data_IF_498804546941
#
_entry.id   IF_498804546941
#
_cell.length_a   1.000
_cell.length_b   1.000
_cell.length_c   1.000
_cell.angle_alpha   90.00
_cell.angle_beta   90.00
_cell.angle_gamma   90.00
#
_symmetry.space_group_name_H-M   'P 1'
#
loop_
_entity.id
_entity.type
_entity.pdbx_description
1 polymer ?
#
# COMPACT_ATOMS: atom_id res chain seq x y z
N UNK A 1 -7.21 0.04 7.28
CA UNK A 1 -7.09 -1.04 7.63
C UNK A 1 -6.62 -1.61 6.74
N UNK A 2 -5.26 -2.51 6.93
CA UNK A 2 -5.15 -3.26 6.12
C UNK A 2 -5.38 -4.79 6.54
N UNK A 3 -6.50 -4.96 5.31
CA UNK A 3 -7.02 -6.50 5.59
C UNK A 3 -5.84 -7.90 5.39
N UNK A 4 -5.22 -7.38 4.34
CA UNK A 4 -4.07 -8.40 4.03
C UNK A 4 -2.70 -8.07 3.49
N UNK A 5 -1.95 -8.40 3.60
CA UNK A 5 -0.79 -7.40 2.87
C UNK A 5 0.09 -8.95 2.14
N UNK A 6 0.36 -8.79 1.27
CA UNK A 6 1.38 -10.13 -0.02
C UNK A 6 2.54 -9.15 -0.35
N UNK A 7 3.40 -9.69 0.23
CA UNK A 7 4.66 -8.98 -0.20
C UNK A 7 5.60 -10.54 -1.07
N UNK A 8 6.11 -10.64 -1.75
CA UNK A 8 7.30 -11.21 -2.60
C UNK A 8 8.09 -10.32 -3.07
N UNK A 9 9.12 -11.25 -3.45
CA UNK A 9 10.57 -10.56 -3.47
C UNK A 9 10.36 -9.83 -4.94
N UNK A 10 9.59 -10.64 -6.09
CA UNK A 10 8.70 -10.13 -7.00
C UNK A 10 7.83 -8.69 -6.71
N UNK A 11 8.07 -7.75 -7.32
CA UNK A 11 7.38 -6.27 -6.80
C UNK A 11 5.87 -6.61 -7.86
N UNK A 12 6.45 -7.13 -8.80
CA UNK A 12 4.93 -7.50 -9.66
C UNK A 12 3.72 -8.61 -8.76
N UNK A 13 3.95 -9.05 -8.03
CA UNK A 13 3.16 -10.24 -6.96
C UNK A 13 2.83 -9.57 -6.12
N UNK A 14 3.56 -8.24 -5.43
CA UNK A 14 2.69 -7.30 -4.82
C UNK A 14 1.84 -6.88 -4.54
N UNK A 15 0.78 -6.69 -3.44
CA UNK A 15 -0.80 -6.08 -3.72
C UNK A 15 -0.82 -6.40 -1.44
N UNK A 16 -1.80 -5.31 -1.81
CA UNK A 16 -2.33 -5.22 -0.41
C UNK A 16 -3.84 -4.67 -0.33
N UNK A 17 -5.04 -5.46 0.42
CA UNK A 17 -6.01 -5.46 0.32
C UNK A 17 -5.96 -4.17 1.97
N UNK A 18 -6.87 -2.82 1.44
CA UNK A 18 -7.18 -1.83 1.72
C UNK A 18 -8.51 -1.77 1.95
N UNK A 19 -9.80 -1.85 3.03
CA UNK A 19 -11.19 -1.54 2.89
C UNK A 19 -11.73 -2.36 2.06
N UNK A 20 -11.59 -3.37 2.03
CA UNK A 20 -11.61 -4.94 1.26
C UNK A 20 -11.39 -5.07 -0.48
N UNK A 21 -10.40 -3.43 -0.74
CA UNK A 21 -9.95 -3.64 -2.13
C UNK A 21 -8.35 -4.11 -2.00
N UNK A 22 -8.28 -4.37 -3.63
CA UNK A 22 -6.87 -4.77 -3.84
C UNK A 22 -5.78 -3.57 -4.79
N UNK A 23 -4.79 -3.09 -4.07
CA UNK A 23 -3.95 -2.04 -4.66
C UNK A 23 -2.83 -2.71 -4.81
N UNK A 24 -1.95 -2.43 -5.56
CA UNK A 24 -0.84 -2.01 -5.93
C UNK A 24 -0.10 -1.09 -6.12
N UNK A 25 1.23 -0.73 -6.28
CA UNK A 25 2.66 0.47 -6.52
C UNK A 25 1.59 1.40 -7.41
N UNK A 26 1.31 2.33 -7.47
CA UNK A 26 1.01 3.58 -8.34
C UNK A 26 -0.16 3.84 -8.26
N UNK A 27 -1.07 2.82 -7.37
CA UNK A 27 -2.61 3.45 -6.99
C UNK A 27 -2.87 4.48 -5.96
N UNK A 28 -4.08 4.23 -6.46
CA UNK A 28 -4.44 5.83 -5.07
C UNK A 28 -5.39 4.95 -4.61
N UNK A 29 -5.02 4.58 -3.16
CA UNK A 29 -6.08 4.69 -2.33
C UNK A 29 -7.44 5.39 -1.86
N UNK A 30 -8.53 4.54 -2.68
CA UNK A 30 -9.79 5.90 -2.79
C UNK A 30 -9.53 6.46 -3.36
N UNK A 31 -10.70 7.35 -4.11
CA UNK A 31 -10.99 8.74 -4.84
C UNK A 31 -9.84 9.66 -4.49
N UNK A 32 -9.82 10.25 -3.19
CA UNK A 32 -8.81 11.48 -2.57
C UNK A 32 -8.26 10.99 -2.18
N UNK A 33 -7.62 9.62 -2.18
CA UNK A 33 -6.66 9.15 -0.84
C UNK A 33 -5.04 9.55 -1.29
N UNK A 34 -4.09 9.18 -0.70
CA UNK A 34 -2.40 8.99 -0.60
C UNK A 34 -2.35 7.81 -2.07
N UNK A 35 -1.45 7.98 -2.82
CA UNK A 35 -0.51 6.88 -3.34
C UNK A 35 -0.24 6.26 -2.89
N UNK A 36 -0.42 4.54 -3.20
CA UNK A 36 0.43 3.68 -2.41
C UNK A 36 1.84 3.79 -3.26
N UNK A 37 3.13 3.95 -2.74
CA UNK A 37 4.47 4.05 -3.17
C UNK A 37 5.17 2.75 -3.35
N UNK A 38 5.05 2.04 -2.09
CA UNK A 38 5.76 0.65 -2.00
C UNK A 38 4.83 -0.01 -0.77
N UNK A 39 4.87 -1.56 -1.26
CA UNK A 39 4.62 -2.41 -0.35
C UNK A 39 6.24 -2.94 -0.35
N UNK A 40 6.28 -2.85 1.37
CA UNK A 40 7.85 -3.02 2.51
C UNK A 40 7.35 -4.49 3.21
N UNK A 41 8.28 -5.51 3.41
CA UNK A 41 8.21 -6.67 4.49
C UNK A 41 7.21 -6.69 5.26
N UNK A 42 7.06 -5.34 6.28
CA UNK A 42 6.58 -4.81 7.51
C UNK A 42 5.32 -3.92 6.86
N UNK A 43 4.92 -3.34 5.94
CA UNK A 43 3.88 -2.18 5.75
C UNK A 43 3.87 -1.94 4.68
N UNK A 44 3.30 -0.64 4.41
CA UNK A 44 3.39 0.07 3.12
C UNK A 44 3.73 1.46 3.34
N UNK A 45 4.51 2.13 2.47
CA UNK A 45 4.73 3.48 2.13
C UNK A 45 3.68 3.81 1.17
N UNK A 46 2.89 4.62 1.76
CA UNK A 46 2.34 6.21 1.14
C UNK A 46 2.79 7.60 0.43
N UNK A 47 1.83 7.93 -0.46
CA UNK A 47 2.40 9.29 -0.60
C UNK A 47 1.08 10.27 -0.54
N UNK A 48 0.99 11.29 0.06
CA UNK A 48 0.13 12.32 0.30
C UNK A 48 0.39 13.71 -0.40
N UNK A 49 1.53 13.69 -0.97
CA UNK A 49 1.84 14.98 -1.97
C UNK A 49 2.92 15.94 -1.18
N UNK A 50 2.31 15.76 0.33
CA UNK A 50 3.19 16.73 0.72
C UNK A 50 4.34 16.10 1.95
N UNK A 51 4.05 14.73 1.78
CA UNK A 51 4.91 13.47 2.51
C UNK A 51 4.72 11.96 2.61
N UNK A 52 5.57 10.87 2.89
CA UNK A 52 5.56 10.00 2.84
C UNK A 52 4.87 9.51 4.28
N UNK A 53 4.33 8.76 4.39
CA UNK A 53 3.95 8.13 5.70
C UNK A 53 3.80 6.21 5.60
N UNK A 54 4.69 5.67 6.40
CA UNK A 54 4.58 4.59 6.70
C UNK A 54 3.56 3.44 7.68
N UNK A 55 3.04 3.11 7.50
CA UNK A 55 1.82 2.39 7.85
C UNK A 55 2.18 0.71 7.65
N UNK A 56 2.51 0.38 8.93
CA UNK A 56 2.49 -0.89 9.31
C UNK A 56 1.56 -2.13 9.09
N UNK A 57 1.68 -3.40 9.16
CA UNK A 57 0.72 -4.48 10.03
C UNK A 57 0.63 -4.64 10.82
N UNK A 58 -0.36 -3.93 11.31
CA UNK A 58 -0.62 -4.63 12.91
C UNK A 58 -1.36 -5.67 13.01
#
# INVERSE_FOLDING_TARGET
MILAHIYDEDPNKRFVFINDRRYRVGERIERQGPVLKEIVPDGVIVDYGEGLAHIPIE
#
